data_IF_693146145033
#
_entry.id   IF_693146145033
#
_cell.length_a   1.000
_cell.length_b   1.000
_cell.length_c   1.000
_cell.angle_alpha   90.00
_cell.angle_beta   90.00
_cell.angle_gamma   90.00
#
_symmetry.space_group_name_H-M   'P 1'
#
loop_
_entity.id
_entity.type
_entity.pdbx_description
1 polymer ?
#
# COMPACT_ATOMS: atom_id res chain seq x y z
N UNK A 1 16.94 6.38 -5.67
CA UNK A 1 15.84 6.55 -4.90
C UNK A 1 15.71 6.92 -3.53
N UNK A 2 14.71 7.77 -3.66
CA UNK A 2 14.55 8.64 -2.21
C UNK A 2 14.17 7.67 -1.60
N UNK A 3 14.53 7.14 0.20
CA UNK A 3 13.89 6.39 0.77
C UNK A 3 12.46 6.57 1.08
N UNK A 4 12.47 8.07 1.36
CA UNK A 4 11.31 8.33 1.72
C UNK A 4 9.48 8.31 1.08
N UNK A 5 10.32 7.88 -0.11
CA UNK A 5 9.62 7.12 -0.91
C UNK A 5 8.64 5.67 -0.94
N UNK A 6 9.67 5.66 -0.38
CA UNK A 6 9.51 3.88 -0.26
C UNK A 6 9.09 3.23 1.14
N UNK A 7 8.03 2.23 0.82
CA UNK A 7 7.66 1.54 2.17
C UNK A 7 7.31 0.40 2.13
N UNK A 8 8.65 -0.48 2.92
CA UNK A 8 8.74 -2.10 2.95
C UNK A 8 8.15 -2.64 3.91
N UNK A 9 6.82 -3.58 3.24
CA UNK A 9 6.19 -4.22 4.11
C UNK A 9 6.89 -5.68 3.47
N UNK A 10 6.86 -6.64 4.89
CA UNK A 10 7.27 -8.15 4.70
C UNK A 10 6.23 -9.00 5.18
N UNK A 11 5.92 -10.22 4.66
CA UNK A 11 4.99 -11.19 5.16
C UNK A 11 6.00 -12.25 5.31
N UNK A 12 6.13 -12.27 6.60
CA UNK A 12 6.60 -13.84 7.32
C UNK A 12 6.08 -14.97 7.88
N UNK A 13 6.69 -15.46 8.24
CA UNK A 13 6.50 -16.94 9.21
C UNK A 13 5.13 -16.67 10.17
N UNK A 14 3.80 -17.37 9.89
CA UNK A 14 2.58 -17.44 11.10
C UNK A 14 2.15 -16.12 10.44
N UNK A 15 2.24 -15.23 9.61
CA UNK A 15 1.61 -14.63 9.13
C UNK A 15 2.07 -12.72 9.49
N UNK A 16 2.80 -13.18 10.38
CA UNK A 16 3.74 -11.79 10.91
C UNK A 16 4.26 -10.37 10.02
N UNK A 17 3.57 -9.26 10.33
CA UNK A 17 3.72 -8.28 9.11
C UNK A 17 4.87 -7.38 9.85
N UNK A 18 5.94 -7.23 9.13
CA UNK A 18 6.45 -6.12 9.41
C UNK A 18 6.56 -4.82 8.49
N UNK A 19 6.85 -3.17 8.92
CA UNK A 19 6.92 -2.31 8.18
C UNK A 19 8.13 -1.94 8.18
N UNK A 20 8.69 -1.22 6.94
CA UNK A 20 10.22 -1.16 7.72
C UNK A 20 11.02 -2.20 8.61
N UNK A 21 10.77 -3.18 8.75
CA UNK A 21 11.48 -4.21 9.80
C UNK A 21 11.04 -4.07 11.38
N UNK A 22 9.69 -3.21 11.47
CA UNK A 22 8.82 -3.05 12.95
C UNK A 22 7.69 -3.79 12.44
N UNK A 23 7.40 -4.55 13.17
CA UNK A 23 5.95 -5.40 13.52
C UNK A 23 4.72 -4.58 13.60
N UNK A 24 3.79 -4.95 13.12
CA UNK A 24 2.82 -4.27 12.89
C UNK A 24 1.62 -5.09 12.51
N UNK A 25 0.67 -5.11 13.49
CA UNK A 25 -0.54 -5.73 13.28
C UNK A 25 -1.42 -5.65 12.02
N UNK A 26 -2.47 -6.91 11.74
CA UNK A 26 -2.52 -6.83 10.56
C UNK A 26 -4.15 -5.37 10.84
N UNK A 27 -4.59 -4.97 12.19
CA UNK A 27 -5.51 -4.50 12.11
C UNK A 27 -4.88 -2.66 11.52
N UNK A 28 -3.71 -2.22 11.79
CA UNK A 28 -2.93 -1.49 12.02
C UNK A 28 -2.41 -1.12 10.30
N UNK A 29 -2.56 -2.03 9.51
CA UNK A 29 -1.51 -1.56 8.07
C UNK A 29 -1.80 -1.20 7.33
N UNK A 30 -3.62 -1.21 7.40
CA UNK A 30 -4.28 -0.02 6.63
C UNK A 30 -3.63 1.84 6.56
N UNK A 31 -3.98 1.83 7.86
CA UNK A 31 -3.58 3.12 8.72
C UNK A 31 -1.88 3.33 8.12
N UNK A 32 -1.53 2.54 8.35
CA UNK A 32 -0.02 2.52 8.14
C UNK A 32 0.68 3.14 6.69
N UNK A 33 0.04 2.42 5.84
CA UNK A 33 -0.32 2.90 4.29
C UNK A 33 -0.63 4.42 4.16
N UNK A 34 -1.44 4.10 4.93
CA UNK A 34 -2.46 5.77 4.39
C UNK A 34 -1.60 6.81 4.57
N UNK A 35 -1.21 7.00 6.03
CA UNK A 35 -0.26 7.56 6.50
C UNK A 35 1.34 8.06 5.72
N UNK A 36 2.09 6.64 5.04
CA UNK A 36 3.15 6.50 4.02
C UNK A 36 2.47 7.89 2.91
N UNK A 37 1.94 6.87 2.45
CA UNK A 37 1.27 7.73 0.85
C UNK A 37 0.85 9.05 1.26
N UNK A 38 0.01 10.03 2.77
CA UNK A 38 -0.58 11.09 2.29
C UNK A 38 0.80 11.82 2.77
N UNK A 39 2.38 10.99 3.21
CA UNK A 39 3.29 12.38 3.84
C UNK A 39 3.96 11.65 2.75
N UNK A 40 4.38 11.20 1.99
CA UNK A 40 5.02 11.08 1.51
C UNK A 40 5.70 11.83 0.48
N UNK A 41 7.00 12.52 0.16
CA UNK A 41 7.54 13.62 -0.53
C UNK A 41 6.58 13.56 -1.95
N UNK A 42 6.50 12.30 -2.90
CA UNK A 42 5.68 12.40 -3.95
C UNK A 42 4.96 11.60 -4.14
N UNK A 43 3.85 11.41 -4.24
CA UNK A 43 2.91 10.62 -4.15
C UNK A 43 2.84 9.71 -6.17
N UNK A 44 3.04 10.79 -6.39
CA UNK A 44 3.61 10.09 -7.84
C UNK A 44 4.38 9.12 -7.92
N UNK A 45 5.54 9.24 -7.41
CA UNK A 45 7.04 8.32 -7.07
C UNK A 45 6.79 7.38 -6.24
N UNK A 46 5.70 7.34 -4.81
CA UNK A 46 6.07 6.28 -3.83
C UNK A 46 5.59 4.78 -4.12
N UNK A 47 6.53 3.56 -3.52
CA UNK A 47 6.29 2.65 -3.93
C UNK A 47 6.19 2.39 -2.26
N UNK A 48 4.92 1.09 -2.62
CA UNK A 48 4.72 0.08 -1.72
C UNK A 48 6.04 -1.22 -2.15
N UNK A 49 6.65 -1.22 -0.99
CA UNK A 49 7.19 -3.18 -1.53
C UNK A 49 6.70 -3.79 -0.69
N UNK A 50 6.52 -5.09 -1.28
CA UNK A 50 5.34 -6.02 -0.57
C UNK A 50 6.70 -7.43 -1.39
N UNK A 51 7.30 -7.98 0.21
CA UNK A 51 8.38 -9.27 0.36
C UNK A 51 7.64 -10.40 0.99
N UNK A 52 7.27 -10.88 0.05
CA UNK A 52 6.59 -12.22 0.89
C UNK A 52 7.83 -13.35 1.02
N UNK A 53 8.27 -13.43 2.64
CA UNK A 53 9.23 -14.50 3.02
C UNK A 53 8.61 -16.31 2.70
N UNK A 54 9.98 -16.77 2.77
CA UNK A 54 9.75 -18.09 2.25
C UNK A 54 8.41 -19.03 3.12
N UNK A 55 8.22 -18.66 4.06
CA UNK A 55 7.66 -19.28 4.98
C UNK A 55 6.40 -18.80 4.80
N UNK A 56 5.65 -17.85 4.87
CA UNK A 56 4.53 -16.87 4.38
C UNK A 56 3.79 -17.48 3.90
N UNK A 57 2.22 -17.46 3.91
CA UNK A 57 0.80 -17.71 3.69
C UNK A 57 0.51 -17.45 2.22
N UNK A 58 -0.21 -17.89 1.46
CA UNK A 58 -0.93 -17.12 0.31
C UNK A 58 -2.30 -16.10 1.08
N UNK A 59 -2.56 -16.89 2.38
CA UNK A 59 -3.42 -15.74 3.06
C UNK A 59 -3.41 -14.44 3.48
N UNK A 60 -2.01 -14.50 3.86
CA UNK A 60 -1.53 -14.00 4.29
C UNK A 60 -1.03 -12.66 3.78
N UNK A 61 -0.43 -13.61 2.26
CA UNK A 61 -0.35 -11.84 1.08
C UNK A 61 -1.79 -11.64 0.90
N UNK A 62 -3.43 -12.40 0.66
CA UNK A 62 -4.11 -11.49 0.73
C UNK A 62 -4.87 -10.39 1.77
N UNK A 63 -4.32 -11.04 3.28
CA UNK A 63 -4.56 -9.84 4.09
C UNK A 63 -4.14 -8.60 3.99
N UNK A 64 -2.54 -8.43 3.47
CA UNK A 64 -1.80 -7.35 3.07
C UNK A 64 -2.13 -6.73 2.14
N UNK A 65 -2.52 -7.48 0.79
CA UNK A 65 -3.20 -6.91 -0.45
C UNK A 65 -4.61 -6.21 0.21
N UNK A 66 -5.35 -6.55 0.80
CA UNK A 66 -6.99 -5.88 1.09
C UNK A 66 -6.49 -4.88 1.87
N UNK A 67 -5.82 -4.65 2.84
CA UNK A 67 -5.11 -3.50 3.69
C UNK A 67 -4.79 -2.22 2.64
N UNK A 68 -4.07 -2.93 2.11
CA UNK A 68 -3.47 -2.02 0.91
C UNK A 68 -4.79 -1.05 0.21
N UNK A 69 -5.47 -1.96 -0.45
CA UNK A 69 -6.78 -1.58 -1.77
C UNK A 69 -7.54 -0.62 -0.49
N UNK A 70 -7.66 -0.95 0.55
CA UNK A 70 -8.47 -0.33 1.65
C UNK A 70 -8.08 1.54 1.90
N UNK A 71 -6.57 1.13 2.29
CA UNK A 71 -5.67 2.77 2.33
C UNK A 71 -6.24 3.32 1.40
N UNK A 72 -5.63 3.19 -0.26
CA UNK A 72 -5.77 3.58 -1.27
C UNK A 72 -7.20 3.88 -1.45
N UNK A 73 -8.52 3.61 -1.46
CA UNK A 73 -9.95 3.80 -1.44
C UNK A 73 -10.27 4.54 -0.70
N UNK A 74 -9.59 4.85 0.74
CA UNK A 74 -9.84 6.14 1.75
C UNK A 74 -9.19 7.01 1.54
N UNK A 75 -7.65 6.99 1.16
CA UNK A 75 -7.20 8.46 0.48
C UNK A 75 -8.09 8.74 -0.50
N UNK A 76 -8.68 7.81 -1.78
CA UNK A 76 -8.94 7.98 -2.97
C UNK A 76 -10.79 8.77 -2.61
N UNK A 77 -11.31 8.99 -1.53
CA UNK A 77 -12.28 9.12 -1.18
C UNK A 77 -12.23 9.90 -0.47
N UNK A 78 -11.46 10.48 0.20
CA UNK A 78 -11.13 11.82 0.87
C UNK A 78 -11.02 12.74 0.25
N UNK A 79 -10.16 12.50 -1.13
CA UNK A 79 -9.62 13.56 -2.18
C UNK A 79 -11.05 13.60 -3.00
N UNK A 80 -11.76 12.45 -3.41
CA UNK A 80 -12.90 13.21 -4.07
C UNK A 80 -13.53 13.62 -2.83
N UNK A 81 -14.27 13.82 -2.13
CA UNK A 81 -15.08 14.78 -0.81
C UNK A 81 -14.56 15.54 -1.00
N UNK A 82 -12.97 16.23 -0.84
CA UNK A 82 -12.41 17.58 -0.25
C UNK A 82 -13.02 18.06 -1.99
N UNK A 83 -12.47 17.71 -3.14
CA UNK A 83 -13.16 18.15 -4.46
C UNK A 83 -14.12 18.49 -4.59
N UNK A 84 -15.27 17.31 -4.40
CA UNK A 84 -16.41 17.55 -4.97
C UNK A 84 -17.30 17.28 -4.21
N UNK A 85 -16.92 17.33 -3.05
CA UNK A 85 -18.00 16.66 -2.04
C UNK A 85 -19.05 15.75 -2.04
N UNK A 86 -18.49 14.88 -2.51
CA UNK A 86 -19.16 13.54 -2.82
C UNK A 86 -18.27 12.37 -2.58
N UNK A 87 -18.32 10.82 -2.40
CA UNK A 87 -17.73 10.24 -2.07
C UNK A 87 -17.28 9.67 -3.43
N UNK A 88 -15.84 8.88 -3.43
CA UNK A 88 -15.42 8.47 -4.94
C UNK A 88 -16.24 7.70 -5.84
N UNK A 89 -16.69 6.51 -4.82
CA UNK A 89 -18.30 5.62 -5.29
C UNK A 89 -19.20 6.55 -6.45
N UNK A 90 -19.85 7.56 -6.02
CA UNK A 90 -20.30 8.73 -6.64
C UNK A 90 -20.25 9.48 -7.95
N UNK A 91 -18.43 9.38 -8.24
CA UNK A 91 -18.13 10.36 -9.30
C UNK A 91 -18.40 10.01 -10.54
N UNK A 92 -18.14 10.21 -11.35
CA UNK A 92 -18.05 10.03 -12.85
C UNK A 92 -16.79 9.61 -13.01
N UNK A 93 -16.67 8.79 -14.81
CA UNK A 93 -14.97 7.92 -14.84
C UNK A 93 -14.33 9.23 -15.28
N UNK A 94 -14.74 10.81 -15.50
CA UNK A 94 -13.48 11.17 -15.63
C UNK A 94 -13.03 11.91 -14.71
N UNK A 95 -13.56 12.12 -13.36
CA UNK A 95 -13.42 12.48 -11.99
C UNK A 95 -12.49 11.59 -11.48
N UNK A 96 -13.07 10.22 -11.59
CA UNK A 96 -12.52 8.94 -10.87
C UNK A 96 -11.12 8.99 -11.62
N UNK A 97 -10.66 9.27 -12.36
CA UNK A 97 -9.20 9.64 -13.56
C UNK A 97 -8.41 10.37 -12.91
N UNK A 98 -8.96 11.09 -12.74
CA UNK A 98 -8.47 12.82 -11.72
C UNK A 98 -7.90 12.00 -10.51
N UNK A 99 -8.79 11.51 -9.63
CA UNK A 99 -8.47 10.99 -8.20
C UNK A 99 -7.24 9.73 -9.02
N UNK A 100 -7.65 8.86 -9.84
CA UNK A 100 -6.34 8.04 -9.35
C UNK A 100 -5.21 8.33 -10.06
N UNK A 101 -5.34 9.61 -10.44
CA UNK A 101 -3.83 10.03 -11.38
C UNK A 101 -3.24 10.48 -9.76
N UNK A 102 -3.48 11.60 -8.99
CA UNK A 102 -3.40 12.19 -7.68
C UNK A 102 -3.09 11.39 -6.99
N UNK A 103 -3.63 10.24 -6.85
CA UNK A 103 -3.14 8.73 -6.00
C UNK A 103 -3.48 7.65 -6.74
N UNK A 104 -2.18 7.44 -6.87
CA UNK A 104 -1.67 5.88 -7.73
C UNK A 104 -1.32 5.45 -7.21
N UNK A 105 -1.85 3.54 -7.72
CA UNK A 105 -1.76 2.52 -6.70
C UNK A 105 -0.54 1.99 -7.01
N UNK A 106 0.93 2.01 -6.67
CA UNK A 106 1.78 1.98 -6.62
C UNK A 106 2.60 0.59 -5.79
N UNK A 107 2.19 -0.33 -5.80
CA UNK A 107 2.75 -1.52 -5.32
C UNK A 107 3.61 -2.35 -6.32
N UNK A 108 4.73 -2.68 -5.37
CA UNK A 108 5.88 -3.47 -6.07
C UNK A 108 5.57 -5.09 -5.03
N UNK A 109 5.45 -6.08 -5.74
CA UNK A 109 5.36 -7.26 -5.00
C UNK A 109 6.87 -7.95 -5.74
N UNK A 110 7.51 -8.53 -4.30
CA UNK A 110 8.15 -10.00 -4.54
C UNK A 110 8.42 -10.86 -3.66
N UNK A 111 8.94 -12.14 -4.35
CA UNK A 111 8.93 -13.42 -3.45
C UNK A 111 10.07 -13.35 -3.28
N UNK A 112 10.58 -13.11 -2.00
CA UNK A 112 11.97 -13.76 -0.70
C UNK A 112 12.58 -15.52 -1.17
N UNK A 113 12.63 -16.03 -1.83
CA UNK A 113 12.72 -17.16 -2.03
C UNK A 113 14.07 -18.04 -0.96
N UNK A 114 14.79 -16.97 -0.30
CA UNK A 114 15.66 -17.33 0.34
C UNK A 114 17.47 -17.24 0.16
N UNK A 115 16.85 -16.97 -1.30
CA UNK A 115 18.32 -16.62 -1.66
C UNK A 115 18.87 -15.51 -1.76
N UNK A 116 18.42 -14.32 -1.67
CA UNK A 116 18.74 -13.44 -1.56
C UNK A 116 18.95 -12.86 -2.51
N UNK A 117 19.18 -11.46 -2.80
CA UNK A 117 19.19 -10.88 -4.17
C UNK A 117 20.51 -12.08 -5.37
N UNK A 118 20.83 -13.09 -5.27
CA UNK A 118 21.29 -14.01 -5.89
C UNK A 118 20.41 -13.60 -7.35
N UNK A 119 20.58 -13.03 -8.19
CA UNK A 119 20.44 -13.36 -9.49
C UNK A 119 20.68 -12.50 -10.03
#
# INVERSE_FOLDING_TARGET
MDRRNVLDISIGTGGQIAVDGKPVVADKLADRVERFVATCPSRATHVLNVVMLPDSKYDDYFHVQDAISKAYGNLRNRLAVAKWHMPYSALDDQRRRQVDKTVPQRVMESIDNGKGGER
#
